data_IF_045256896603
#
_entry.id   IF_045256896603
#
_cell.length_a   1.000
_cell.length_b   1.000
_cell.length_c   1.000
_cell.angle_alpha   90.00
_cell.angle_beta   90.00
_cell.angle_gamma   90.00
#
_symmetry.space_group_name_H-M   'P 1'
#
loop_
_entity.id
_entity.type
_entity.pdbx_description
1 polymer ?
#
# COMPACT_ATOMS: atom_id res chain seq x y z
N UNK A 1 -13.21 -8.93 -14.29
CA UNK A 1 -14.02 -8.19 -13.09
C UNK A 1 -13.80 -6.80 -12.45
N UNK A 2 -14.69 -6.23 -13.27
CA UNK A 2 -15.22 -4.70 -13.16
C UNK A 2 -16.62 -4.24 -12.68
N UNK A 3 -17.07 -5.58 -11.68
CA UNK A 3 -18.66 -5.07 -11.73
C UNK A 3 -18.67 -5.53 -10.02
N UNK A 4 -19.07 -3.92 -9.55
CA UNK A 4 -20.16 -3.67 -8.53
C UNK A 4 -20.48 -2.68 -7.15
N UNK A 5 -18.90 -2.43 -6.93
CA UNK A 5 -18.55 -1.81 -5.82
C UNK A 5 -18.18 -0.38 -6.36
N UNK A 6 -18.01 0.28 -7.76
CA UNK A 6 -17.78 1.68 -8.66
C UNK A 6 -19.27 2.39 -8.30
N UNK A 7 -20.56 1.88 -8.30
CA UNK A 7 -21.28 2.79 -8.13
C UNK A 7 -21.64 3.82 -6.58
N UNK A 8 -21.11 3.48 -5.78
CA UNK A 8 -21.46 4.52 -4.92
C UNK A 8 -20.07 5.45 -4.31
N UNK A 9 -19.31 4.96 -5.00
CA UNK A 9 -18.16 5.63 -4.74
C UNK A 9 -18.03 6.92 -5.90
N UNK A 10 -19.04 7.05 -7.03
CA UNK A 10 -18.60 7.60 -8.49
C UNK A 10 -19.31 8.89 -8.03
N UNK A 11 -18.22 9.58 -8.86
CA UNK A 11 -18.44 11.45 -8.76
C UNK A 11 -20.11 11.60 -8.96
N UNK A 12 -20.89 11.14 -9.51
CA UNK A 12 -22.49 11.72 -9.79
C UNK A 12 -23.24 10.80 -8.93
N UNK A 13 -22.89 10.13 -7.77
CA UNK A 13 -23.72 9.81 -6.12
C UNK A 13 -23.74 11.23 -5.25
N UNK A 14 -25.20 11.07 -5.06
CA UNK A 14 -25.94 12.16 -4.25
C UNK A 14 -25.45 11.57 -2.63
N UNK A 15 -24.30 11.33 -2.56
CA UNK A 15 -24.33 11.12 -1.30
C UNK A 15 -22.91 11.89 -0.75
N UNK A 16 -23.18 12.40 0.24
CA UNK A 16 -22.38 13.49 1.06
C UNK A 16 -20.90 12.61 0.91
N UNK A 17 -20.09 13.35 0.92
CA UNK A 17 -18.35 13.10 0.37
C UNK A 17 -17.79 12.45 1.77
N UNK A 18 -18.14 12.56 3.24
CA UNK A 18 -17.98 12.03 4.46
C UNK A 18 -18.48 10.38 4.13
N UNK A 19 -19.46 10.25 3.56
CA UNK A 19 -19.96 9.08 3.74
C UNK A 19 -19.75 8.15 2.41
N UNK A 20 -18.94 8.67 1.44
CA UNK A 20 -18.14 7.87 0.24
C UNK A 20 -16.37 7.95 1.06
N UNK A 21 -16.19 8.43 1.77
CA UNK A 21 -14.53 8.17 1.95
C UNK A 21 -15.22 7.19 3.11
N UNK A 22 -15.87 6.89 3.85
CA UNK A 22 -16.20 5.91 4.99
C UNK A 22 -16.26 4.47 4.23
N UNK A 23 -17.19 4.92 2.93
CA UNK A 23 -17.28 3.89 1.77
C UNK A 23 -16.06 2.97 1.45
N UNK A 24 -15.31 4.00 1.00
CA UNK A 24 -13.92 3.66 0.45
C UNK A 24 -12.79 2.84 1.22
N UNK A 25 -13.08 3.61 3.10
CA UNK A 25 -12.16 2.73 4.06
C UNK A 25 -12.58 1.72 4.20
N UNK A 26 -14.31 1.36 4.54
CA UNK A 26 -15.03 0.43 4.59
C UNK A 26 -14.44 -0.77 3.72
N UNK A 27 -14.13 -1.00 2.82
CA UNK A 27 -14.10 -1.75 1.14
C UNK A 27 -12.88 -1.76 0.58
N UNK A 28 -12.43 -0.92 0.83
CA UNK A 28 -10.81 -0.71 -0.01
C UNK A 28 -9.86 -1.02 0.62
N UNK A 29 -10.01 -0.65 2.01
CA UNK A 29 -8.73 -0.63 3.18
C UNK A 29 -8.54 -2.51 3.29
N UNK A 30 -9.78 -2.86 3.39
CA UNK A 30 -9.55 -4.32 3.99
C UNK A 30 -8.72 -5.05 2.65
N UNK A 31 -9.52 -4.46 1.43
CA UNK A 31 -8.86 -5.43 0.70
C UNK A 31 -7.37 -5.17 0.06
N UNK A 32 -6.65 -3.82 0.42
CA UNK A 32 -5.73 -3.74 0.59
C UNK A 32 -4.67 -4.46 1.95
N UNK A 33 -5.39 -3.94 3.15
CA UNK A 33 -5.17 -4.32 3.86
C UNK A 33 -4.86 -6.63 4.18
N UNK A 34 -5.43 -6.97 3.79
CA UNK A 34 -5.36 -8.61 3.77
C UNK A 34 -4.23 -8.94 2.62
N UNK A 35 -3.17 -8.15 1.75
CA UNK A 35 -2.02 -8.24 0.99
C UNK A 35 -1.20 -7.60 1.62
N UNK A 36 -0.94 -6.79 2.53
CA UNK A 36 -0.37 -6.50 3.16
C UNK A 36 1.02 -6.69 3.82
N UNK A 37 0.91 -7.69 4.28
CA UNK A 37 1.78 -8.83 4.93
C UNK A 37 3.16 -9.11 4.10
N UNK A 38 2.39 -9.62 2.67
CA UNK A 38 3.38 -9.73 1.25
C UNK A 38 3.40 -8.95 0.58
N UNK A 39 2.79 -7.99 0.89
CA UNK A 39 3.72 -6.74 0.06
C UNK A 39 4.74 -5.99 0.59
N UNK A 40 5.11 -6.26 2.23
CA UNK A 40 6.33 -5.52 2.49
C UNK A 40 7.17 -5.81 1.87
N UNK A 41 7.55 -7.51 1.18
CA UNK A 41 8.74 -7.61 0.57
C UNK A 41 8.33 -7.42 -1.02
N UNK A 42 7.36 -6.61 -1.56
CA UNK A 42 7.17 -6.72 -3.02
C UNK A 42 8.15 -5.55 -3.61
N UNK A 43 8.18 -5.58 -4.71
CA UNK A 43 8.99 -4.50 -5.71
C UNK A 43 8.50 -3.31 -5.53
N UNK A 44 9.03 -2.48 -5.08
CA UNK A 44 8.85 -0.64 -5.11
C UNK A 44 7.60 -0.44 -6.55
N UNK A 45 8.00 -1.06 -7.66
CA UNK A 45 7.52 -0.91 -8.55
C UNK A 45 5.73 -1.14 -8.46
N UNK A 46 5.71 -2.44 -7.87
CA UNK A 46 4.50 -2.99 -7.54
C UNK A 46 3.29 -1.83 -6.79
N UNK A 47 4.52 -1.46 -5.25
CA UNK A 47 4.03 -0.37 -4.03
C UNK A 47 3.35 0.95 -4.89
N UNK A 48 4.59 1.51 -5.39
CA UNK A 48 4.41 2.50 -6.47
C UNK A 48 2.46 2.69 -7.42
N UNK A 49 2.42 1.61 -8.03
CA UNK A 49 0.73 1.76 -8.82
C UNK A 49 -0.42 0.93 -7.87
N UNK A 50 -0.22 0.41 -6.58
CA UNK A 50 -0.62 0.69 -5.64
C UNK A 50 -1.63 2.32 -5.01
N UNK A 51 0.21 3.20 -5.07
CA UNK A 51 -0.13 4.26 -4.50
C UNK A 51 -0.74 4.98 -5.45
N UNK A 52 -0.56 4.59 -6.84
CA UNK A 52 -1.27 5.60 -7.94
C UNK A 52 -2.79 5.46 -8.10
N UNK A 53 -3.09 3.92 -7.68
CA UNK A 53 -4.80 3.31 -7.60
C UNK A 53 -5.33 4.42 -6.22
N UNK A 54 -4.73 4.34 -5.35
CA UNK A 54 -5.61 5.20 -4.17
C UNK A 54 -5.58 6.70 -4.67
N UNK A 55 -4.66 7.41 -5.10
CA UNK A 55 -5.16 8.60 -5.49
C UNK A 55 -5.59 8.91 -6.84
N UNK A 56 -6.08 7.88 -7.49
CA UNK A 56 -7.06 8.39 -8.61
C UNK A 56 -8.32 7.79 -8.04
N UNK A 57 -8.43 6.91 -7.29
CA UNK A 57 -9.82 6.22 -6.43
C UNK A 57 -9.97 7.63 -5.68
N UNK A 58 -8.91 8.44 -4.87
CA UNK A 58 -9.71 9.21 -3.58
C UNK A 58 -9.91 10.81 -5.04
N UNK A 59 -9.49 10.77 -5.65
CA UNK A 59 -9.98 12.14 -6.74
C UNK A 59 -11.07 11.60 -7.25
N UNK A 60 -11.34 10.57 -7.28
CA UNK A 60 -12.60 10.13 -8.12
C UNK A 60 -13.61 10.53 -6.95
N UNK A 61 -13.50 10.34 -5.57
CA UNK A 61 -14.81 10.41 -4.71
C UNK A 61 -14.83 11.79 -4.12
N UNK A 62 -13.85 11.95 -3.83
CA UNK A 62 -14.08 13.68 -4.22
C UNK A 62 -14.66 14.76 -5.23
N UNK A 63 -14.86 13.92 -6.79
CA UNK A 63 -14.78 14.53 -7.52
C UNK A 63 -13.93 15.79 -7.83
N UNK A 64 -12.61 15.78 -8.03
CA UNK A 64 -11.45 16.53 -7.68
C UNK A 64 -11.10 16.84 -9.34
N UNK A 65 -10.97 18.09 -9.61
CA UNK A 65 -10.29 18.51 -10.88
C UNK A 65 -8.65 18.29 -10.65
N UNK A 66 -7.79 17.73 -12.08
CA UNK A 66 -6.93 17.17 -12.13
C UNK A 66 -5.63 18.32 -11.30
N UNK A 67 -5.60 19.30 -11.37
CA UNK A 67 -4.25 20.30 -10.99
C UNK A 67 -4.51 20.22 -9.20
N UNK A 68 -5.56 19.43 -8.60
CA UNK A 68 -5.52 19.66 -7.02
C UNK A 68 -4.21 18.58 -6.73
N UNK A 69 -3.27 19.42 -5.83
CA UNK A 69 -2.28 17.80 -5.74
C UNK A 69 -2.58 17.04 -4.61
N UNK A 70 -2.31 15.73 -4.69
CA UNK A 70 -2.68 14.55 -4.08
C UNK A 70 -2.41 14.76 -2.51
N UNK A 71 -1.28 15.61 -1.78
CA UNK A 71 -1.46 16.16 -0.36
C UNK A 71 -2.79 16.60 0.11
N UNK A 72 -2.95 17.70 -0.86
CA UNK A 72 -4.32 18.67 -0.43
C UNK A 72 -5.25 17.73 0.04
N UNK A 73 -5.69 16.25 -0.90
CA UNK A 73 -6.68 15.35 -0.95
C UNK A 73 -6.65 14.83 -0.02
N UNK A 74 -5.72 14.19 0.43
CA UNK A 74 -5.11 13.54 1.20
C UNK A 74 -5.45 14.32 3.12
N UNK A 75 -5.07 15.67 2.67
CA UNK A 75 -5.33 16.23 4.18
C UNK A 75 -7.13 16.57 4.56
N UNK A 76 -7.43 16.69 3.31
CA UNK A 76 -9.23 17.34 3.54
C UNK A 76 -10.07 16.21 3.33
N UNK A 77 -9.60 15.11 2.88
CA UNK A 77 -10.44 13.86 3.18
C UNK A 77 -9.82 12.72 4.49
N UNK A 78 -9.03 13.18 5.26
CA UNK A 78 -8.20 12.16 6.25
C UNK A 78 -7.78 11.36 6.05
N UNK A 79 -7.20 11.17 5.08
CA UNK A 79 -6.97 9.27 4.54
C UNK A 79 -5.45 9.26 4.19
N UNK A 80 -5.02 8.32 5.52
CA UNK A 80 -3.69 8.49 5.33
C UNK A 80 -2.49 7.94 4.03
N UNK A 81 -1.76 7.98 3.47
CA UNK A 81 -0.94 7.16 2.41
C UNK A 81 -1.37 5.76 2.91
N UNK A 82 -1.30 4.52 1.63
CA UNK A 82 -1.50 3.34 1.77
C UNK A 82 -0.29 2.90 2.18
N UNK A 83 1.16 3.34 1.70
CA UNK A 83 1.95 3.27 2.40
C UNK A 83 2.37 2.98 3.62
N UNK A 84 2.06 4.27 4.10
CA UNK A 84 2.17 4.31 5.99
C UNK A 84 1.34 3.60 6.48
N UNK A 85 0.27 2.57 6.31
CA UNK A 85 -0.95 1.84 6.28
C UNK A 85 -0.35 0.61 6.16
N UNK A 86 0.68 0.27 5.09
CA UNK A 86 1.74 -1.06 4.60
C UNK A 86 2.62 -1.01 5.87
N UNK A 87 2.96 -0.12 5.88
CA UNK A 87 4.72 -0.64 6.98
C UNK A 87 3.84 -0.92 8.67
N UNK A 88 3.52 -0.06 8.55
CA UNK A 88 2.30 0.08 9.96
C UNK A 88 1.88 -1.42 10.38
N UNK A 89 1.49 -1.77 9.50
CA UNK A 89 0.88 -3.28 9.85
C UNK A 89 1.78 -4.22 9.09
N UNK A 90 2.25 -4.51 8.75
CA UNK A 90 4.46 -5.26 8.14
C UNK A 90 4.62 -5.22 9.83
N UNK A 91 5.15 -3.92 10.55
CA UNK A 91 5.71 -4.09 11.57
C UNK A 91 4.76 -4.76 12.58
N UNK A 92 3.98 -4.67 12.52
CA UNK A 92 2.60 -5.07 13.98
C UNK A 92 2.81 -6.38 13.53
N UNK A 93 2.96 -7.04 12.20
CA UNK A 93 2.51 -8.59 11.76
C UNK A 93 4.42 -9.16 12.53
N UNK A 94 5.73 -8.42 11.82
CA UNK A 94 6.57 -9.10 12.14
C UNK A 94 7.02 -8.99 13.61
N UNK A 95 5.95 -8.27 14.63
CA UNK A 95 6.43 -7.76 15.84
C UNK A 95 5.07 -9.01 16.87
N UNK A 96 4.78 -9.61 16.47
CA UNK A 96 3.42 -10.57 16.89
C UNK A 96 3.93 -12.02 16.35
N UNK A 97 5.16 -11.96 15.29
CA UNK A 97 5.52 -13.48 14.89
C UNK A 97 6.08 -14.16 16.12
N UNK A 98 7.04 -13.68 16.71
CA UNK A 98 7.58 -14.23 18.01
C UNK A 98 6.87 -14.78 19.13
N UNK A 99 4.97 -14.03 19.02
CA UNK A 99 4.45 -14.49 20.22
C UNK A 99 3.49 -15.74 19.71
N UNK A 100 3.28 -15.63 18.39
CA UNK A 100 2.41 -17.13 17.72
C UNK A 100 3.45 -18.28 17.57
N UNK A 101 3.02 -19.14 18.32
CA UNK A 101 3.23 -20.57 18.51
C UNK A 101 3.46 -21.80 17.75
N UNK A 102 2.70 -21.22 16.49
CA UNK A 102 2.37 -22.12 15.54
C UNK A 102 4.08 -22.21 14.44
N UNK A 103 4.24 -23.28 14.29
CA UNK A 103 5.64 -23.86 13.73
C UNK A 103 5.94 -23.31 12.38
N UNK A 104 4.52 -23.61 11.12
CA UNK A 104 4.42 -23.25 9.98
C UNK A 104 4.73 -21.72 9.84
N UNK A 105 4.51 -20.81 10.84
CA UNK A 105 4.50 -18.96 10.53
C UNK A 105 5.95 -18.69 11.05
N UNK A 106 6.57 -19.94 11.96
CA UNK A 106 7.95 -18.84 11.92
C UNK A 106 8.85 -19.69 10.92
N UNK A 107 8.49 -20.71 10.31
CA UNK A 107 9.21 -21.14 8.92
C UNK A 107 9.34 -19.39 7.94
N UNK A 108 8.42 -19.02 7.82
CA UNK A 108 8.30 -17.83 7.12
C UNK A 108 8.72 -16.74 7.52
N UNK A 109 9.14 -16.57 8.91
CA UNK A 109 10.29 -15.50 9.65
C UNK A 109 11.52 -15.48 9.16
N UNK A 110 11.55 -17.20 8.71
CA UNK A 110 13.68 -17.45 8.30
C UNK A 110 13.69 -17.39 7.15
N UNK A 111 12.84 -17.45 6.25
CA UNK A 111 12.55 -17.22 5.01
C UNK A 111 12.50 -15.89 4.27
N UNK A 112 11.84 -14.92 4.86
CA UNK A 112 11.44 -13.40 5.08
C UNK A 112 12.53 -12.64 4.86
N UNK A 113 13.57 -12.96 6.45
CA UNK A 113 15.09 -12.17 6.29
C UNK A 113 16.16 -13.01 5.90
N UNK A 114 16.22 -14.06 5.47
CA UNK A 114 17.18 -14.09 4.14
C UNK A 114 16.55 -13.40 3.05
N UNK A 115 15.70 -13.39 2.39
CA UNK A 115 15.18 -12.93 1.27
C UNK A 115 15.34 -11.43 0.82
N UNK A 116 15.30 -10.95 1.97
CA UNK A 116 15.16 -9.42 2.22
C UNK A 116 16.73 -8.87 2.61
N UNK A 117 17.57 -10.02 3.05
CA UNK A 117 19.31 -9.67 3.20
C UNK A 117 19.76 -10.13 2.10
N UNK A 118 18.90 -10.79 1.22
CA UNK A 118 20.03 -10.99 0.19
C UNK A 118 19.21 -10.36 -1.00
N UNK A 119 18.13 -9.55 -1.10
CA UNK A 119 17.90 -8.91 -1.78
C UNK A 119 18.08 -7.41 -1.73
N UNK A 120 18.75 -6.89 -0.45
CA UNK A 120 19.54 -5.88 0.39
C UNK A 120 20.81 -5.69 -0.08
N UNK A 121 21.57 -7.30 0.24
CA UNK A 121 23.09 -7.43 -0.69
C UNK A 121 22.95 -7.21 -2.08
N UNK A 122 21.85 -7.95 -3.07
CA UNK A 122 21.95 -7.76 -4.58
C UNK A 122 21.85 -5.95 -5.06
N UNK A 123 21.24 -5.42 -4.32
CA UNK A 123 20.70 -3.71 -4.76
C UNK A 123 21.89 -3.14 -4.31
N UNK A 124 22.87 -3.22 -3.04
CA UNK A 124 23.90 -2.77 -2.90
C UNK A 124 24.58 -3.37 -4.23
N UNK A 125 24.78 -4.39 -4.73
CA UNK A 125 26.48 -4.67 -5.35
C UNK A 125 25.49 -4.37 -6.84
N UNK A 126 24.32 -3.70 -7.50
CA UNK A 126 24.09 -3.05 -8.79
C UNK A 126 24.55 -1.79 -8.16
N UNK A 127 24.27 -1.23 -7.16
CA UNK A 127 24.39 0.18 -7.56
C UNK A 127 26.21 0.59 -6.89
N UNK A 128 26.86 0.08 -6.65
CA UNK A 128 28.32 -0.07 -6.42
C UNK A 128 28.77 -0.88 -7.88
N UNK A 129 27.95 -1.64 -8.74
CA UNK A 129 28.60 -1.72 -10.52
C UNK A 129 28.23 -0.62 -10.99
N UNK A 130 26.93 0.61 -10.90
CA UNK A 130 26.55 1.33 -11.64
C UNK A 130 27.78 2.82 -11.44
N UNK A 131 27.97 2.83 -10.51
CA UNK A 131 28.74 3.57 -9.91
C UNK A 131 30.48 3.70 -10.18
N UNK A 132 31.02 2.13 -10.84
CA UNK A 132 31.85 2.06 -11.16
C UNK A 132 32.38 2.01 -12.54
N UNK A 133 31.34 2.15 -13.21
CA UNK A 133 30.79 2.14 -14.62
C UNK A 133 30.45 3.39 -15.17
N UNK A 134 30.67 4.80 -14.67
CA UNK A 134 30.68 5.75 -14.70
C UNK A 134 32.30 6.37 -14.46
N UNK A 135 33.39 6.12 -14.51
CA UNK A 135 34.74 6.05 -14.38
C UNK A 135 35.35 5.71 -16.08
#
# INVERSE_FOLDING_TARGET
MRSSLIPATSPKSKLALRHKVLLYEAILRPIMLYASPIWAGAAITHLKRLHTFQNIQLRRVANAPWFVRNEVLHKDLNVPPLLDFIKKQSENFFNRLPQISNESIREIRFTTILFLAILRDLEQFLITRINTSQF
#
